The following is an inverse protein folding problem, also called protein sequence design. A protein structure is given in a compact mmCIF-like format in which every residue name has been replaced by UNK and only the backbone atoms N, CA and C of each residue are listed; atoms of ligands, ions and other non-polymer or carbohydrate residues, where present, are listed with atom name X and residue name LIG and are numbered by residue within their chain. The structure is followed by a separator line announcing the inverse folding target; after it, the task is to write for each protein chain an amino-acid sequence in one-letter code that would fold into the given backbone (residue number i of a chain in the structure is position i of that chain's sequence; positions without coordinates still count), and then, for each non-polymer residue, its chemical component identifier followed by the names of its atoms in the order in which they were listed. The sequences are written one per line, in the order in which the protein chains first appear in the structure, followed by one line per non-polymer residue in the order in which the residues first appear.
data_IF_790966414698
#
_entry.id   IF_790966414698
#
_cell.length_a   1.000
_cell.length_b   1.000
_cell.length_c   1.000
_cell.angle_alpha   90.00
_cell.angle_beta   90.00
_cell.angle_gamma   90.00
#
_symmetry.space_group_name_H-M   'P 1'
#
loop_
_entity.id
_entity.type
_entity.pdbx_description
1 polymer ?
#
# COMPACT_ATOMS: atom_id res chain seq x y z
N UNK A 1 -11.34 8.66 -3.77
CA UNK A 1 -10.05 9.29 -4.32
C UNK A 1 -8.95 9.74 -2.90
N UNK A 2 -8.18 9.65 -3.37
CA UNK A 2 -7.14 9.68 -2.21
C UNK A 2 -6.88 10.91 -1.73
N UNK A 3 -7.05 11.63 -2.26
CA UNK A 3 -7.29 13.16 -1.83
C UNK A 3 -7.86 12.91 -0.74
N UNK A 4 -8.96 12.79 -0.74
CA UNK A 4 -10.25 13.34 0.09
C UNK A 4 -10.21 11.96 1.22
N UNK A 5 -9.10 11.13 1.38
CA UNK A 5 -9.39 10.37 2.65
C UNK A 5 -9.15 10.40 3.66
N UNK A 6 -8.43 11.06 3.99
CA UNK A 6 -7.97 11.44 5.44
C UNK A 6 -8.93 12.37 6.32
N UNK A 7 -9.87 13.78 5.59
CA UNK A 7 -10.47 14.33 5.98
C UNK A 7 -11.84 13.63 6.34
N UNK A 8 -12.13 12.47 5.54
CA UNK A 8 -13.31 11.53 5.87
C UNK A 8 -13.32 10.69 6.61
N UNK A 9 -12.27 10.39 6.56
CA UNK A 9 -11.46 9.10 7.97
C UNK A 9 -11.40 10.56 9.41
N UNK A 10 -11.11 11.44 9.46
CA UNK A 10 -11.22 12.47 10.62
C UNK A 10 -12.42 12.23 10.95
N UNK A 11 -13.57 13.08 10.03
CA UNK A 11 -15.17 12.70 10.04
C UNK A 11 -15.81 11.97 11.17
N UNK A 12 -15.59 10.61 10.12
CA UNK A 12 -15.84 9.38 10.22
C UNK A 12 -15.49 8.88 11.71
N UNK A 13 -14.39 9.46 12.37
CA UNK A 13 -14.22 9.28 13.51
C UNK A 13 -14.31 9.88 14.35
N UNK A 14 -15.00 11.46 14.82
CA UNK A 14 -15.71 12.34 15.16
C UNK A 14 -16.68 11.88 15.41
N UNK A 15 -17.69 11.12 14.27
CA UNK A 15 -19.10 10.28 14.65
C UNK A 15 -19.06 9.36 15.18
N UNK A 16 -17.87 8.57 15.72
CA UNK A 16 -18.04 7.79 16.56
C UNK A 16 -18.12 6.46 15.63
N UNK A 17 -17.86 6.31 14.29
CA UNK A 17 -18.18 5.24 13.25
C UNK A 17 -16.76 4.25 12.93
N UNK A 18 -16.82 2.85 12.80
CA UNK A 18 -15.81 2.54 12.59
C UNK A 18 -15.64 2.83 11.08
N UNK A 19 -13.99 2.42 10.65
CA UNK A 19 -13.95 3.09 9.55
C UNK A 19 -12.78 2.28 8.57
N UNK A 20 -13.77 1.65 7.35
CA UNK A 20 -12.58 0.81 6.25
C UNK A 20 -12.33 2.10 5.28
N UNK A 21 -10.84 2.38 4.88
CA UNK A 21 -10.28 3.55 4.49
C UNK A 21 -9.38 2.12 2.91
N UNK A 22 -9.72 2.87 1.75
CA UNK A 22 -9.17 2.57 0.67
C UNK A 22 -7.95 2.90 0.59
N UNK A 23 -6.60 2.44 -0.24
CA UNK A 23 -5.55 2.40 -0.04
C UNK A 23 -5.48 3.88 -1.33
N UNK A 24 -3.98 4.79 -0.99
CA UNK A 24 -3.48 4.89 0.02
C UNK A 24 -4.42 5.58 1.39
N UNK A 25 -4.46 5.79 3.09
CA UNK A 25 -5.18 6.31 3.64
C UNK A 25 -4.94 7.92 3.73
N UNK A 26 -3.66 8.12 2.92
CA UNK A 26 -3.13 9.31 3.27
C UNK A 26 -1.85 9.76 2.20
N UNK A 27 -2.00 11.07 1.46
CA UNK A 27 -0.53 11.15 0.66
C UNK A 27 0.96 11.59 1.47
N UNK A 28 0.21 12.15 2.25
CA UNK A 28 1.60 12.41 3.72
C UNK A 28 1.35 11.96 4.99
N UNK A 29 2.99 11.76 5.53
CA UNK A 29 2.68 11.20 6.59
C UNK A 29 1.64 12.17 7.93
N UNK A 30 1.89 13.25 7.84
CA UNK A 30 1.55 14.39 8.82
C UNK A 30 -0.24 13.50 8.82
N UNK A 31 -0.98 13.68 7.57
CA UNK A 31 -1.92 13.07 7.22
C UNK A 31 -2.55 11.97 7.33
N UNK A 32 -1.84 10.79 7.53
CA UNK A 32 -1.63 9.64 8.13
C UNK A 32 -1.76 9.55 9.52
N UNK A 33 -0.55 10.35 9.84
CA UNK A 33 -1.00 10.36 11.94
C UNK A 33 -2.08 11.26 12.62
N UNK A 34 -2.47 12.64 11.07
CA UNK A 34 -3.58 13.01 11.89
C UNK A 34 -4.74 11.99 11.93
N UNK A 35 -4.85 11.18 10.81
CA UNK A 35 -6.27 9.98 10.53
C UNK A 35 -6.17 9.39 11.43
N UNK A 36 -4.69 8.43 11.87
CA UNK A 36 -5.12 7.60 12.87
C UNK A 36 -4.98 8.20 14.29
N UNK A 37 -4.55 9.05 14.60
CA UNK A 37 -5.10 10.03 16.33
C UNK A 37 -6.36 10.08 16.27
N UNK A 38 -6.93 10.56 15.18
CA UNK A 38 -8.54 11.24 15.24
C UNK A 38 -9.10 9.80 15.59
N UNK A 39 -9.10 8.54 14.66
CA UNK A 39 -9.52 6.81 15.28
C UNK A 39 -9.34 6.43 16.50
N UNK A 40 -7.94 6.68 17.17
CA UNK A 40 -7.71 6.51 18.58
C UNK A 40 -8.05 7.19 19.17
N UNK A 41 -8.58 8.69 19.32
CA UNK A 41 -9.35 9.25 19.91
C UNK A 41 -10.61 9.35 20.19
N UNK A 42 -11.45 9.00 19.34
CA UNK A 42 -12.61 8.62 19.41
C UNK A 42 -12.71 7.16 19.51
N UNK A 43 -11.97 6.00 19.68
CA UNK A 43 -12.11 5.06 20.01
C UNK A 43 -12.98 3.72 19.36
N UNK A 44 -12.52 4.34 17.89
CA UNK A 44 -13.30 3.44 16.89
C UNK A 44 -12.45 2.73 15.81
N UNK A 45 -12.13 1.77 15.55
CA UNK A 45 -11.71 0.68 14.94
C UNK A 45 -11.12 1.94 13.41
N UNK A 46 -9.73 1.97 12.89
CA UNK A 46 -9.91 2.16 11.70
C UNK A 46 -8.66 1.07 10.97
N UNK A 47 -9.44 0.54 9.83
CA UNK A 47 -8.72 -0.76 8.92
C UNK A 47 -8.26 -0.11 7.52
N UNK A 48 -6.67 -0.21 7.07
CA UNK A 48 -7.08 0.32 5.59
C UNK A 48 -6.84 -1.04 4.63
N UNK A 49 -7.64 -0.72 3.28
CA UNK A 49 -7.46 -1.84 1.99
C UNK A 49 -6.59 -2.06 1.36
N UNK A 50 -5.80 -3.02 2.62
CA UNK A 50 -4.48 -3.99 2.15
C UNK A 50 -4.84 -5.05 1.51
N UNK A 51 -5.87 -5.38 0.81
CA UNK A 51 -6.50 -6.66 0.47
C UNK A 51 -6.10 -8.01 0.06
N UNK A 52 -4.69 -7.80 -0.33
CA UNK A 52 -4.06 -9.07 -0.68
C UNK A 52 -3.72 -9.69 0.46
N UNK A 53 -3.59 -9.18 2.25
CA UNK A 53 -3.37 -10.16 2.84
C UNK A 53 -4.33 -11.26 3.48
N UNK A 54 -6.02 -10.60 2.60
CA UNK A 54 -7.13 -11.86 2.80
C UNK A 54 -7.07 -12.39 1.69
N UNK A 55 -6.16 -12.49 0.34
CA UNK A 55 -6.09 -13.61 -0.57
C UNK A 55 -5.47 -14.68 0.22
N UNK A 56 -6.27 -15.62 -0.08
CA UNK A 56 -6.07 -17.23 0.74
C UNK A 56 -4.52 -17.68 -0.09
N UNK A 57 -3.86 -17.42 -1.41
CA UNK A 57 -2.56 -17.54 -1.57
C UNK A 57 -1.47 -16.82 -0.67
N UNK A 58 -1.65 -15.95 -0.29
CA UNK A 58 -0.77 -14.78 0.81
C UNK A 58 -0.95 -15.13 2.03
N UNK A 59 -2.07 -15.75 2.33
CA UNK A 59 -2.28 -15.60 3.59
C UNK A 59 -1.52 -17.18 3.81
N UNK A 60 -1.47 -18.58 2.82
CA UNK A 60 -0.97 -19.67 3.07
C UNK A 60 0.66 -19.03 3.46
N UNK A 61 0.62 -18.21 2.35
CA UNK A 61 2.56 -18.09 2.29
C UNK A 61 2.66 -17.51 3.73
N UNK A 62 2.01 -16.42 4.16
CA UNK A 62 2.56 -15.87 5.77
C UNK A 62 2.62 -16.87 6.93
N UNK A 63 1.39 -17.66 6.16
CA UNK A 63 1.36 -19.24 7.56
C UNK A 63 2.42 -20.04 7.32
N UNK A 64 3.20 -20.53 6.40
CA UNK A 64 3.89 -21.10 6.10
C UNK A 64 5.37 -20.16 6.56
N UNK A 65 5.56 -19.25 6.39
CA UNK A 65 6.57 -18.62 6.79
C UNK A 65 6.50 -18.17 8.54
N UNK A 66 5.18 -17.40 9.39
CA UNK A 66 4.98 -18.09 10.86
C UNK A 66 5.63 -19.12 11.34
N UNK A 67 5.31 -20.14 10.84
CA UNK A 67 5.49 -22.01 11.37
C UNK A 67 7.07 -21.94 11.11
N UNK A 68 7.29 -21.28 10.38
CA UNK A 68 9.00 -21.89 9.98
C UNK A 68 9.13 -23.10 9.16
N UNK A 69 8.40 -23.34 7.77
CA UNK A 69 8.74 -23.78 6.72
C UNK A 69 9.65 -23.43 5.80
N UNK A 70 9.70 -22.53 5.88
CA UNK A 70 10.95 -21.55 4.75
C UNK A 70 11.81 -21.78 5.71
N UNK A 71 12.41 -21.48 6.85
CA UNK A 71 13.54 -21.50 7.52
C UNK A 71 13.79 -19.56 7.76
N UNK A 72 14.96 -19.49 7.94
CA UNK A 72 14.92 -17.77 7.92
C UNK A 72 15.06 -17.23 6.65
N UNK A 73 14.15 -16.34 6.61
CA UNK A 73 13.38 -15.84 5.13
C UNK A 73 15.30 -14.79 4.95
N UNK A 74 15.39 -15.15 3.51
CA UNK A 74 16.72 -14.71 3.34
C UNK A 74 16.26 -13.38 2.08
N UNK A 75 15.17 -13.77 1.25
CA UNK A 75 14.67 -12.76 0.32
C UNK A 75 13.05 -13.31 -0.50
N UNK A 76 12.42 -11.88 -0.31
CA UNK A 76 11.12 -11.73 -0.64
C UNK A 76 11.03 -11.22 -2.04
N UNK A 77 10.45 -11.38 -2.87
CA UNK A 77 10.48 -10.52 -4.34
C UNK A 77 8.84 -10.96 -4.73
N UNK A 78 8.55 -9.70 -4.99
CA UNK A 78 7.10 -8.96 -5.61
C UNK A 78 7.12 -9.00 -7.28
N UNK A 79 6.20 -9.48 -7.85
CA UNK A 79 5.74 -9.05 -9.37
C UNK A 79 4.42 -8.62 -9.85
N UNK A 80 4.63 -7.20 -9.55
CA UNK A 80 3.07 -6.63 -10.12
C UNK A 80 3.30 -6.03 -11.28
N UNK A 81 2.08 -6.15 -12.26
CA UNK A 81 1.88 -6.16 -13.86
C UNK A 81 0.70 -5.69 -13.88
N UNK A 82 0.32 -4.39 -14.40
CA UNK A 82 -1.19 -4.42 -14.72
C UNK A 82 -1.22 -5.00 -16.02
N UNK A 83 -3.06 -5.02 -15.92
CA UNK A 83 -3.17 -5.90 -17.34
C UNK A 83 -3.20 -4.97 -18.72
N UNK A 84 -2.72 -5.30 -19.93
CA UNK A 84 -2.73 -4.68 -20.86
C UNK A 84 -1.86 -3.54 -21.20
N UNK A 85 -1.88 -3.21 -22.55
CA UNK A 85 -1.00 -2.53 -23.11
C UNK A 85 -1.50 -0.81 -22.83
N UNK A 86 -0.83 -0.38 -21.97
CA UNK A 86 -0.94 1.42 -21.75
C UNK A 86 -1.76 2.06 -22.97
N UNK A 87 -2.84 2.37 -22.64
CA UNK A 87 -3.64 2.94 -23.78
C UNK A 87 -3.95 4.60 -23.36
N UNK A 88 -3.32 4.61 -21.83
CA UNK A 88 -3.61 6.17 -21.43
C UNK A 88 -2.73 7.35 -21.86
N UNK A 89 -2.96 8.59 -21.55
CA UNK A 89 -1.75 9.54 -21.84
C UNK A 89 -0.88 9.63 -20.91
N UNK A 90 -0.06 9.06 -20.88
CA UNK A 90 0.92 9.74 -19.93
C UNK A 90 1.24 10.90 -19.42
N UNK A 91 1.25 11.86 -19.60
CA UNK A 91 0.93 13.27 -19.45
C UNK A 91 0.36 13.85 -18.51
N UNK A 92 -0.72 12.84 -18.28
CA UNK A 92 -2.23 13.33 -17.32
C UNK A 92 -1.84 12.10 -15.79
N UNK A 93 -0.74 11.54 -16.10
CA UNK A 93 -0.68 10.55 -14.99
C UNK A 93 0.30 11.69 -13.70
N UNK A 94 -0.48 11.75 -12.37
CA UNK A 94 0.38 12.44 -11.15
C UNK A 94 1.71 12.20 -11.09
N UNK A 95 2.60 12.47 -10.96
CA UNK A 95 3.73 12.14 -10.10
C UNK A 95 3.49 11.17 -9.23
N UNK A 96 4.47 10.40 -8.56
CA UNK A 96 4.55 9.30 -7.82
C UNK A 96 3.55 8.38 -8.15
N UNK A 97 2.50 7.89 -9.08
CA UNK A 97 1.64 7.01 -8.99
C UNK A 97 1.85 6.05 -8.92
N UNK A 98 2.83 5.08 -9.56
CA UNK A 98 3.37 3.88 -9.42
C UNK A 98 3.67 3.61 -7.82
N UNK A 99 4.26 4.88 -6.81
CA UNK A 99 4.52 4.52 -6.06
C UNK A 99 3.02 4.13 -5.28
N UNK A 100 2.07 5.12 -4.91
CA UNK A 100 0.65 5.89 -4.59
C UNK A 100 -0.34 4.50 -4.68
N UNK A 101 -0.22 4.12 -6.34
CA UNK A 101 -1.30 3.37 -6.52
C UNK A 101 -1.04 1.81 -6.67
N UNK A 102 0.35 1.90 -7.10
CA UNK A 102 0.59 0.18 -7.84
C UNK A 102 1.58 -0.44 -6.83
N UNK A 103 2.68 -0.14 -6.48
CA UNK A 103 3.92 -0.83 -5.88
C UNK A 103 3.76 -0.18 -4.08
N UNK A 104 2.27 0.45 -3.24
CA UNK A 104 1.92 0.20 -2.14
C UNK A 104 1.52 -1.14 -1.70
N UNK A 105 0.83 -1.58 -2.58
CA UNK A 105 0.13 -3.13 -2.51
C UNK A 105 1.26 -4.16 -2.42
N UNK A 106 2.49 -3.91 -2.82
CA UNK A 106 3.80 -4.70 -3.26
C UNK A 106 4.70 -4.26 -1.38
N UNK A 107 4.55 -2.86 -1.43
CA UNK A 107 5.27 -2.85 -0.09
C UNK A 107 4.43 -3.30 1.35
N UNK A 108 3.49 -3.19 1.49
CA UNK A 108 2.49 -3.89 2.42
C UNK A 108 2.57 -4.99 2.28
N UNK A 109 2.70 -6.10 1.95
CA UNK A 109 2.82 -7.80 1.53
C UNK A 109 4.16 -7.90 1.44
N UNK A 110 5.13 -7.22 0.89
CA UNK A 110 6.59 -7.63 1.64
C UNK A 110 6.79 -7.05 2.89
N UNK A 111 6.18 -6.12 3.84
CA UNK A 111 6.45 -5.99 5.10
C UNK A 111 5.45 -7.06 6.02
N UNK A 112 4.52 -7.32 5.54
CA UNK A 112 3.19 -7.89 6.22
C UNK A 112 3.58 -9.53 5.89
N UNK A 113 4.74 -9.84 4.74
CA UNK A 113 5.45 -11.45 4.80
C UNK A 113 6.64 -11.82 6.00
N UNK A 114 7.56 -10.15 5.86
CA UNK A 114 8.59 -10.49 6.91
C UNK A 114 8.56 -9.97 8.21
N UNK A 115 7.33 -10.20 8.90
CA UNK A 115 7.04 -10.24 10.16
C UNK A 115 8.41 -9.52 11.09
N UNK A 116 8.58 -8.45 11.57
CA UNK A 116 9.24 -7.87 12.43
C UNK A 116 11.03 -7.29 11.98
N UNK A 117 10.62 -7.12 10.41
CA UNK A 117 11.59 -7.02 9.87
C UNK A 117 11.31 -5.22 9.52
N UNK A 118 12.22 -4.18 9.23
CA UNK A 118 12.18 -3.25 9.35
C UNK A 118 12.63 -2.76 7.58
N UNK A 119 12.21 -1.97 6.56
CA UNK A 119 13.39 -1.85 5.56
C UNK A 119 14.71 -0.18 6.51
N UNK A 120 15.60 -0.65 5.89
CA UNK A 120 16.89 0.55 6.69
C UNK A 120 17.13 1.26 5.16
N UNK A 121 16.99 0.79 4.08
CA UNK A 121 17.45 0.98 2.73
C UNK A 121 16.41 0.86 1.66
N UNK A 122 15.95 2.09 0.38
CA UNK A 122 15.21 1.62 -0.73
C UNK A 122 16.02 2.45 -1.53
N UNK A 123 16.42 1.41 -3.16
CA UNK A 123 16.79 1.79 -4.21
C UNK A 123 15.61 1.73 -5.51
N UNK A 124 15.30 2.56 -6.10
CA UNK A 124 14.36 2.68 -7.16
C UNK A 124 15.12 2.99 -8.14
N UNK A 125 14.66 2.12 -9.79
CA UNK A 125 15.39 2.39 -11.19
C UNK A 125 14.07 2.31 -11.74
N UNK A 126 13.89 3.88 -12.78
CA UNK A 126 12.48 3.26 -13.39
C UNK A 126 12.81 3.39 -15.15
N UNK A 127 12.21 3.05 -15.72
CA UNK A 127 12.21 3.11 -17.76
C UNK A 127 11.02 3.11 -18.12
N UNK A 128 10.85 4.09 -19.43
CA UNK A 128 9.52 4.23 -19.85
C UNK A 128 9.83 3.26 -21.48
N UNK A 129 9.70 1.96 -20.80
CA UNK A 129 9.69 0.84 -21.97
C UNK A 129 8.93 0.79 -22.74
N UNK A 130 7.48 0.78 -22.34
CA UNK A 130 6.20 0.09 -22.87
C UNK A 130 5.78 1.71 -23.89
N UNK A 131 6.05 3.04 -23.43
CA UNK A 131 6.14 4.06 -23.92
C UNK A 131 7.24 4.90 -23.86
N UNK A 132 8.05 4.51 -25.25
CA UNK A 132 9.50 5.40 -24.85
C UNK A 132 9.74 6.92 -25.43
N UNK A 133 8.74 7.44 -26.33
CA UNK A 133 8.33 8.33 -26.73
C UNK A 133 7.91 9.70 -25.19
N UNK A 134 7.41 8.89 -24.17
CA UNK A 134 7.00 9.69 -22.59
C UNK A 134 8.27 9.49 -21.35
N UNK A 135 9.66 9.22 -22.11
CA UNK A 135 10.75 9.34 -20.89
C UNK A 135 11.26 10.77 -20.41
N UNK A 136 11.36 11.56 -21.39
CA UNK A 136 11.90 12.55 -20.91
C UNK A 136 10.68 13.75 -20.84
#
# INVERSE_FOLDING_TARGET
PARFHTNILVQAAEAGKAIFCEKPMALTLEDADRGIAAAKAAGVPLQVGFNRRWDQAFFEGREAIDAGKVGAVQLIRSLTRDPGLFGGDPDRIPLWTIFYETLIHDFDTLLWLNPGAKPVEVFAMADALVRPDARD
#
